data_IF_203645362658
#
_entry.id   IF_203645362658
#
_cell.length_a   1.000
_cell.length_b   1.000
_cell.length_c   1.000
_cell.angle_alpha   90.00
_cell.angle_beta   90.00
_cell.angle_gamma   90.00
#
_symmetry.space_group_name_H-M   'P 1'
#
loop_
_entity.id
_entity.type
_entity.pdbx_description
1 polymer ?
#
# COMPACT_ATOMS: atom_id res chain seq x y z
N UNK A 1 -20.15 -4.46 8.63
CA UNK A 1 -19.43 -4.01 7.76
C UNK A 1 -18.61 -2.60 8.12
N UNK A 2 -19.49 -1.29 8.19
CA UNK A 2 -19.07 -0.23 8.65
C UNK A 2 -17.45 -0.65 9.75
N UNK A 3 -18.14 -1.23 11.50
CA UNK A 3 -17.25 -1.01 12.22
C UNK A 3 -16.18 -1.91 11.97
N UNK A 4 -16.01 -2.73 10.82
CA UNK A 4 -14.42 -3.24 10.32
C UNK A 4 -13.91 -2.63 9.62
N UNK A 5 -14.47 -1.69 8.94
CA UNK A 5 -13.82 -0.27 8.13
C UNK A 5 -13.17 0.54 8.93
N UNK A 6 -14.20 1.18 10.34
CA UNK A 6 -13.39 1.84 11.45
C UNK A 6 -12.56 1.37 12.29
N UNK A 7 -12.23 -0.03 12.50
CA UNK A 7 -11.26 -0.69 13.49
C UNK A 7 -10.46 -0.27 12.43
N UNK A 8 -9.96 -0.69 11.39
CA UNK A 8 -8.83 -1.18 10.67
C UNK A 8 -8.63 -0.38 9.55
N UNK A 9 -9.40 0.94 9.21
CA UNK A 9 -8.61 2.16 8.64
C UNK A 9 -7.52 2.51 9.17
N UNK A 10 -6.71 2.49 8.24
CA UNK A 10 -4.88 2.89 8.17
C UNK A 10 -5.11 4.47 8.24
N UNK A 11 -5.97 4.77 7.14
CA UNK A 11 -6.13 6.59 6.60
C UNK A 11 -7.63 6.83 6.85
N UNK A 12 -7.66 8.19 8.33
CA UNK A 12 -8.72 8.44 8.77
C UNK A 12 -9.42 10.01 8.19
N UNK A 13 -8.24 10.15 7.10
CA UNK A 13 -8.52 11.43 6.36
C UNK A 13 -8.11 11.50 4.80
N UNK A 14 -9.57 11.83 4.44
CA UNK A 14 -9.95 11.51 2.69
C UNK A 14 -8.65 12.38 1.80
N UNK A 15 -8.05 12.85 2.75
CA UNK A 15 -6.87 13.92 1.60
C UNK A 15 -5.52 12.91 1.80
N UNK A 16 -5.46 11.96 2.57
CA UNK A 16 -4.46 11.23 2.56
C UNK A 16 -4.74 10.12 1.95
N UNK A 17 -6.56 9.11 1.44
CA UNK A 17 -6.48 8.45 0.64
C UNK A 17 -5.95 8.68 -0.63
N UNK A 18 -6.48 9.87 -0.99
CA UNK A 18 -6.19 10.62 -2.57
C UNK A 18 -4.53 10.60 -2.41
N UNK A 19 -3.96 11.01 -1.71
CA UNK A 19 -2.69 10.97 -1.28
C UNK A 19 -1.63 9.63 -1.44
N UNK A 20 -2.08 8.47 -1.20
CA UNK A 20 -1.76 7.05 -1.22
C UNK A 20 -1.97 6.65 -2.63
N UNK A 21 -3.81 6.68 -3.10
CA UNK A 21 -3.36 6.67 -4.52
C UNK A 21 -2.80 6.99 -5.46
N UNK A 22 -2.58 8.42 -5.25
CA UNK A 22 -1.71 8.90 -6.30
C UNK A 22 -0.10 8.87 -6.02
N UNK A 23 -0.14 8.50 -4.80
CA UNK A 23 1.62 7.50 -5.02
C UNK A 23 1.22 6.24 -5.37
N UNK A 24 1.15 5.70 -4.98
CA UNK A 24 0.68 4.36 -5.38
C UNK A 24 0.71 4.30 -7.54
N UNK A 25 -0.13 5.35 -7.93
CA UNK A 25 -0.40 5.57 -9.37
C UNK A 25 1.04 6.39 -10.08
N UNK A 26 1.72 7.19 -9.20
CA UNK A 26 2.88 7.69 -9.59
C UNK A 26 4.09 6.37 -9.61
N UNK A 27 3.90 5.37 -8.65
CA UNK A 27 5.02 4.27 -8.86
C UNK A 27 4.68 3.69 -10.38
N UNK A 28 4.07 4.35 -11.37
CA UNK A 28 3.91 4.04 -12.64
C UNK A 28 4.92 2.66 -13.36
N UNK A 29 5.49 2.62 -12.97
CA UNK A 29 6.88 1.90 -13.48
C UNK A 29 6.62 0.21 -12.57
N UNK A 30 6.04 0.06 -12.33
CA UNK A 30 4.77 -1.60 -11.56
C UNK A 30 3.39 -1.37 -12.64
N UNK A 31 3.46 -2.35 -13.49
CA UNK A 31 2.40 -2.62 -13.66
C UNK A 31 1.27 -3.64 -12.83
N UNK A 32 0.81 -3.12 -11.46
CA UNK A 32 0.23 -3.42 -10.91
C UNK A 32 -1.21 -3.81 -11.43
N UNK A 33 -2.38 -4.41 -10.76
CA UNK A 33 -3.23 -4.85 -10.88
C UNK A 33 -4.18 -3.70 -9.41
N UNK A 34 -5.89 -3.23 -10.09
CA UNK A 34 -6.20 -3.00 -8.87
C UNK A 34 -5.84 -3.59 -7.71
N UNK A 35 -6.18 -4.90 -7.97
CA UNK A 35 -6.24 -5.61 -6.66
C UNK A 35 -5.11 -5.68 -5.55
N UNK A 36 -3.90 -5.57 -6.53
CA UNK A 36 -2.79 -5.22 -5.54
C UNK A 36 -2.21 -4.02 -4.98
N UNK A 37 -2.91 -2.64 -6.15
CA UNK A 37 -2.62 -1.69 -5.00
C UNK A 37 -3.36 -1.58 -3.53
N UNK A 38 -4.48 -2.41 -3.87
CA UNK A 38 -5.70 -2.20 -2.91
C UNK A 38 -4.94 -3.00 -1.52
N UNK A 39 -4.01 -4.41 -2.06
CA UNK A 39 -3.72 -5.01 -0.91
C UNK A 39 -2.38 -4.17 -0.12
N UNK A 40 -1.47 -3.65 -1.25
CA UNK A 40 -0.69 -2.93 -0.65
C UNK A 40 -0.77 -1.88 0.25
N UNK A 41 -1.63 -1.20 -0.13
CA UNK A 41 -2.63 -0.09 0.72
C UNK A 41 -3.45 -0.57 2.25
N UNK A 42 -3.75 -1.59 2.10
CA UNK A 42 -3.81 -2.37 3.50
C UNK A 42 -3.48 -3.07 3.98
N UNK A 43 -2.28 -3.63 3.53
CA UNK A 43 -1.78 -4.17 4.78
C UNK A 43 -0.45 -3.70 5.07
N UNK A 44 -0.25 -2.83 3.92
CA UNK A 44 1.18 -1.72 4.97
C UNK A 44 2.40 -2.71 5.34
N UNK A 45 3.00 -3.69 4.70
CA UNK A 45 3.76 -4.97 5.32
C UNK A 45 5.35 -4.11 5.44
N UNK A 46 6.01 -4.12 6.20
CA UNK A 46 7.24 -3.52 6.93
C UNK A 46 7.98 -4.13 5.81
N UNK A 47 8.15 -5.30 5.67
CA UNK A 47 9.18 -6.09 4.02
C UNK A 47 7.99 -6.37 2.87
N UNK A 48 9.01 -6.72 1.52
CA UNK A 48 8.90 -7.17 0.11
C UNK A 48 8.38 -8.70 0.49
N UNK A 49 9.34 -9.13 1.96
CA UNK A 49 8.96 -10.60 1.61
C UNK A 49 7.89 -11.71 2.49
N UNK A 50 7.17 -10.22 3.29
CA UNK A 50 5.78 -10.67 3.69
C UNK A 50 4.75 -10.35 2.64
N UNK A 51 4.63 -9.23 2.22
CA UNK A 51 4.10 -8.92 0.85
C UNK A 51 4.04 -9.70 0.09
N UNK A 52 5.01 -10.28 -0.23
CA UNK A 52 4.78 -11.72 -1.73
C UNK A 52 4.00 -12.77 -1.02
N UNK A 53 4.35 -13.02 0.21
CA UNK A 53 4.08 -14.07 0.64
C UNK A 53 2.29 -13.84 0.94
N UNK A 54 1.96 -12.97 1.56
CA UNK A 54 0.37 -12.31 1.29
C UNK A 54 -0.34 -12.59 0.06
N UNK A 55 0.59 -11.96 -0.97
CA UNK A 55 -0.10 -11.58 -2.46
C UNK A 55 1.02 -11.74 -3.31
N UNK A 56 0.75 -13.26 -3.59
CA UNK A 56 2.31 -13.79 -4.67
C UNK A 56 1.99 -13.49 -5.62
N UNK A 57 0.75 -12.61 -6.26
CA UNK A 57 1.47 -11.80 -8.12
C UNK A 57 1.83 -10.91 -7.67
N UNK A 58 2.43 -10.20 -6.95
CA UNK A 58 4.01 -9.21 -6.94
C UNK A 58 4.93 -10.29 -6.84
N UNK A 59 5.33 -10.90 -7.42
CA UNK A 59 6.12 -11.40 -7.31
C UNK A 59 7.24 -11.01 -8.72
N UNK A 60 6.23 -10.77 -9.70
CA UNK A 60 6.32 -10.10 -10.70
C UNK A 60 7.26 -8.81 -10.67
N UNK A 61 7.18 -7.86 -9.84
CA UNK A 61 7.54 -7.02 -9.43
C UNK A 61 8.96 -6.64 -8.69
N UNK A 62 9.81 -5.72 -9.51
CA UNK A 62 11.31 -5.68 -8.83
C UNK A 62 10.93 -4.93 -7.34
N UNK A 63 11.96 -6.27 -6.38
CA UNK A 63 12.27 -5.95 -4.60
C UNK A 63 12.49 -4.66 -4.48
N UNK A 64 13.50 -3.44 -5.34
CA UNK A 64 13.80 -2.49 -4.63
C UNK A 64 12.87 -1.65 -4.95
N UNK A 65 11.80 -1.55 -5.67
CA UNK A 65 10.74 -0.89 -6.50
C UNK A 65 9.94 -0.67 -5.23
N UNK A 66 9.03 -2.04 -4.95
CA UNK A 66 8.33 -2.61 -4.20
C UNK A 66 8.84 -1.79 -2.35
N UNK A 67 9.74 -1.84 -2.32
CA UNK A 67 10.88 -1.74 -0.69
C UNK A 67 10.25 -0.21 -0.96
N UNK A 68 10.45 0.61 -1.88
CA UNK A 68 10.65 2.08 -1.63
C UNK A 68 9.72 2.58 -1.90
N UNK A 69 8.30 2.24 -2.47
CA UNK A 69 6.68 1.86 -2.22
C UNK A 69 6.23 1.54 -1.30
N UNK A 70 6.68 0.65 -0.30
CA UNK A 70 6.21 0.17 0.92
C UNK A 70 6.40 1.49 2.27
N UNK A 71 7.97 2.15 2.13
CA UNK A 71 8.67 3.14 2.89
C UNK A 71 7.77 4.50 2.43
N UNK A 72 7.49 5.07 1.56
CA UNK A 72 6.55 5.99 1.21
C UNK A 72 5.36 6.17 1.76
N UNK A 73 5.03 4.71 1.96
CA UNK A 73 3.70 4.23 2.23
C UNK A 73 3.53 4.53 3.86
N UNK A 74 4.41 3.99 4.23
CA UNK A 74 4.52 3.87 5.90
C UNK A 74 4.82 5.33 6.53
N UNK A 75 5.37 5.85 5.34
CA UNK A 75 5.87 7.76 5.80
C UNK A 75 4.82 8.21 6.00
N UNK A 76 3.64 8.42 4.63
CA UNK A 76 2.25 8.66 4.92
C UNK A 76 1.19 8.45 5.96
N UNK A 77 1.59 7.46 6.29
CA UNK A 77 1.11 6.79 7.68
C UNK A 77 1.52 7.45 8.78
N UNK A 78 2.74 7.66 8.70
CA UNK A 78 3.33 8.05 10.11
C UNK A 78 2.74 9.43 10.40
N UNK A 79 3.12 10.41 9.36
CA UNK A 79 2.34 11.73 9.25
C UNK A 79 0.91 11.85 9.26
N UNK A 80 0.44 10.84 9.62
CA UNK A 80 -1.51 10.96 9.46
C UNK A 80 -1.50 10.20 11.26
N UNK A 81 -0.59 10.09 11.45
CA UNK A 81 -0.78 10.04 13.32
C UNK A 81 -0.69 11.04 14.13
#
# INVERSE_FOLDING_TARGET
MAQYCEQFSQFNSPAMVVEVRKTIEEFAGLDLFEFEMAQIANFLCDSVEEMRTLVPSLARVDETQLQELLHRLANIRKFAA
#
